data_IF_027064731464
#
_entry.id   IF_027064731464
#
_cell.length_a   1.000
_cell.length_b   1.000
_cell.length_c   1.000
_cell.angle_alpha   90.00
_cell.angle_beta   90.00
_cell.angle_gamma   90.00
#
_symmetry.space_group_name_H-M   'P 1'
#
loop_
_entity.id
_entity.type
_entity.pdbx_description
1 polymer ?
#
# COMPACT_ATOMS: atom_id res chain seq x y z
N UNK A 1 8.31 2.68 -43.60
CA UNK A 1 8.22 3.17 -42.36
C UNK A 1 6.52 3.63 -41.86
N UNK A 2 6.62 2.43 -40.77
CA UNK A 2 5.20 2.91 -40.10
C UNK A 2 5.38 1.64 -38.66
N UNK A 3 6.41 1.35 -38.20
CA UNK A 3 6.89 0.95 -36.63
C UNK A 3 6.57 1.09 -35.31
N UNK A 4 6.83 2.36 -35.32
CA UNK A 4 7.53 3.03 -34.18
C UNK A 4 6.26 3.90 -33.48
N UNK A 5 5.14 3.74 -33.53
CA UNK A 5 4.28 4.25 -32.78
C UNK A 5 3.42 3.32 -31.87
N UNK A 6 3.56 2.66 -32.24
CA UNK A 6 2.79 1.51 -31.18
C UNK A 6 3.51 0.95 -29.96
N UNK A 7 5.07 0.69 -30.33
CA UNK A 7 5.82 0.44 -29.47
C UNK A 7 5.64 1.68 -27.75
N UNK A 8 5.49 3.16 -28.20
CA UNK A 8 5.39 4.28 -27.37
C UNK A 8 4.16 4.13 -26.16
N UNK A 9 3.60 3.93 -27.00
CA UNK A 9 2.43 3.78 -26.18
C UNK A 9 2.56 2.53 -24.75
N UNK A 10 2.79 1.28 -25.23
CA UNK A 10 3.14 0.40 -24.33
C UNK A 10 4.12 0.70 -23.93
N UNK A 11 5.29 1.67 -23.66
CA UNK A 11 6.01 1.86 -22.82
C UNK A 11 5.64 2.98 -22.07
N UNK A 12 4.93 4.17 -22.07
CA UNK A 12 4.15 4.78 -21.16
C UNK A 12 3.38 3.71 -20.32
N UNK A 13 2.28 2.51 -20.59
CA UNK A 13 1.82 1.88 -19.78
C UNK A 13 2.44 1.24 -18.72
N UNK A 14 3.63 0.58 -19.54
CA UNK A 14 4.77 -0.08 -18.50
C UNK A 14 5.20 0.77 -17.23
N UNK A 15 5.65 1.89 -17.50
CA UNK A 15 6.53 3.07 -16.30
C UNK A 15 5.16 3.23 -15.51
N UNK A 16 3.80 3.28 -16.06
CA UNK A 16 2.68 3.56 -15.17
C UNK A 16 2.31 2.51 -13.79
N UNK A 17 2.45 1.70 -14.52
CA UNK A 17 2.55 0.33 -14.05
C UNK A 17 3.62 -0.26 -13.06
N UNK A 18 4.49 0.00 -13.55
CA UNK A 18 5.76 0.23 -12.43
C UNK A 18 5.55 1.16 -11.48
N UNK A 19 5.58 2.16 -12.17
CA UNK A 19 4.87 3.32 -10.70
C UNK A 19 3.87 3.11 -9.32
N UNK A 20 2.57 2.15 -9.77
CA UNK A 20 1.44 2.27 -9.22
C UNK A 20 2.00 1.06 -8.49
N UNK A 21 3.10 0.11 -8.74
CA UNK A 21 3.30 -1.12 -8.08
C UNK A 21 4.62 -0.76 -6.95
N UNK A 22 5.28 0.48 -7.34
CA UNK A 22 6.24 0.78 -6.66
C UNK A 22 5.37 1.54 -5.17
N UNK A 23 4.61 1.88 -5.45
CA UNK A 23 3.82 2.68 -4.44
C UNK A 23 3.06 1.82 -3.60
N UNK A 24 2.75 0.85 -4.03
CA UNK A 24 1.67 -0.06 -3.11
C UNK A 24 2.36 -0.50 -2.27
N UNK A 25 3.87 -1.15 -2.65
CA UNK A 25 5.06 -1.57 -2.15
C UNK A 25 4.95 -0.82 -0.81
N UNK A 26 5.06 0.20 -1.46
CA UNK A 26 5.86 1.49 -0.25
C UNK A 26 4.62 1.70 0.61
N UNK A 27 3.49 2.08 0.31
CA UNK A 27 2.51 1.94 1.50
C UNK A 27 2.42 0.82 2.29
N UNK A 28 2.24 -0.43 1.71
CA UNK A 28 2.36 -1.49 2.37
C UNK A 28 3.23 -1.52 3.64
N UNK A 29 4.66 -1.16 3.34
CA UNK A 29 5.46 -1.33 3.90
C UNK A 29 5.30 -0.30 5.64
N UNK A 30 4.89 1.02 5.03
CA UNK A 30 4.33 2.50 5.72
C UNK A 30 3.42 2.12 6.63
N UNK A 31 2.22 1.07 6.01
CA UNK A 31 0.96 1.06 7.05
C UNK A 31 1.47 -0.42 8.04
N UNK A 32 2.16 -1.19 7.71
CA UNK A 32 2.74 -2.11 8.27
C UNK A 32 3.82 -1.71 9.74
N UNK A 33 4.68 -1.07 9.35
CA UNK A 33 5.32 0.03 10.24
C UNK A 33 4.24 0.66 11.41
N UNK A 34 3.51 1.72 10.60
CA UNK A 34 2.44 2.15 11.53
C UNK A 34 1.67 1.54 12.65
N UNK A 35 1.32 0.37 12.12
CA UNK A 35 0.35 -0.74 12.72
C UNK A 35 1.61 -1.15 14.05
N UNK A 36 2.89 -1.30 13.88
CA UNK A 36 3.71 -1.93 14.54
C UNK A 36 4.06 -0.53 15.76
N UNK A 37 4.09 0.46 15.38
CA UNK A 37 4.22 1.68 16.29
C UNK A 37 2.89 1.62 17.15
N UNK A 38 1.90 1.55 16.68
CA UNK A 38 0.64 1.91 17.05
C UNK A 38 -0.23 0.59 18.46
N UNK A 39 0.61 -0.55 18.23
CA UNK A 39 0.76 -1.46 18.87
C UNK A 39 1.39 -1.23 20.53
N UNK A 40 2.57 -0.73 20.13
CA UNK A 40 4.02 -0.83 20.58
C UNK A 40 2.90 0.55 21.66
N UNK A 41 2.36 1.94 21.43
CA UNK A 41 1.84 2.99 21.77
C UNK A 41 1.14 2.12 22.75
N UNK A 42 -0.10 1.58 22.12
CA UNK A 42 -1.46 0.79 23.22
C UNK A 42 -0.61 0.15 24.29
N UNK A 43 0.35 -0.96 24.00
CA UNK A 43 1.09 -1.71 25.22
C UNK A 43 1.59 -0.87 26.11
N UNK A 44 1.84 0.16 26.19
CA UNK A 44 2.78 1.52 26.70
C UNK A 44 1.74 2.06 27.59
N UNK A 45 0.91 2.56 27.00
CA UNK A 45 -0.03 3.03 27.70
C UNK A 45 -1.34 2.49 28.53
N UNK A 46 -2.03 1.12 28.12
CA UNK A 46 -2.49 0.45 28.60
C UNK A 46 -4.22 0.31 28.35
N UNK A 47 -3.81 1.33 27.28
CA UNK A 47 -5.91 1.55 27.31
C UNK A 47 -5.69 2.08 25.75
N UNK A 48 -6.65 1.25 25.44
CA UNK A 48 -7.46 1.23 23.77
C UNK A 48 -8.49 2.25 23.96
N UNK A 49 -8.31 2.89 23.12
CA UNK A 49 -9.07 4.51 22.73
C UNK A 49 -9.98 3.34 21.31
N UNK A 50 -11.42 4.28 20.99
CA UNK A 50 -12.10 4.07 19.94
C UNK A 50 -11.16 3.98 18.23
N UNK A 51 -10.68 5.60 18.56
CA UNK A 51 -9.91 5.90 17.69
C UNK A 51 -9.21 5.14 17.01
N UNK A 52 -7.91 4.08 18.09
CA UNK A 52 -6.44 3.98 17.56
C UNK A 52 -7.58 2.45 16.91
N UNK A 53 -8.03 1.98 17.66
CA UNK A 53 -9.08 0.62 16.75
C UNK A 53 -9.14 0.78 15.59
N UNK A 54 -10.41 2.09 15.23
CA UNK A 54 -10.57 2.78 13.94
C UNK A 54 -9.24 2.81 12.82
N UNK A 55 -8.12 2.95 13.65
CA UNK A 55 -7.03 3.33 12.98
C UNK A 55 -6.36 2.12 12.72
N UNK A 56 -6.29 1.40 13.35
CA UNK A 56 -5.71 -0.13 13.50
C UNK A 56 -6.96 -0.83 11.86
N UNK A 57 -7.61 -0.62 11.85
CA UNK A 57 -8.91 -0.93 10.95
C UNK A 57 -8.28 -0.40 9.75
N UNK A 58 -8.70 0.89 9.91
CA UNK A 58 -8.31 1.20 7.94
C UNK A 58 -6.71 0.51 8.07
N UNK A 59 -6.24 0.49 8.45
CA UNK A 59 -4.71 0.13 8.37
C UNK A 59 -4.77 -1.49 7.74
N UNK A 60 -5.66 -2.14 8.32
CA UNK A 60 -5.84 -3.55 7.89
C UNK A 60 -6.33 -4.06 6.58
N UNK A 61 -7.55 -2.98 6.52
CA UNK A 61 -8.74 -2.59 5.21
C UNK A 61 -7.29 -2.40 3.83
N UNK A 62 -6.23 -1.46 4.28
CA UNK A 62 -5.07 -1.00 3.03
C UNK A 62 -4.70 -2.35 2.64
N UNK A 63 -4.14 -2.76 3.90
CA UNK A 63 -2.99 -4.09 3.66
C UNK A 63 -3.80 -5.23 2.80
N UNK A 64 -5.08 -5.53 3.24
CA UNK A 64 -6.03 -6.51 2.46
C UNK A 64 -6.43 -6.18 1.34
N UNK A 65 -6.28 -4.63 0.89
CA UNK A 65 -6.41 -4.28 -0.96
C UNK A 65 -5.21 -4.65 -1.66
N UNK A 66 -3.73 -4.26 -0.77
CA UNK A 66 -2.53 -4.21 -1.37
C UNK A 66 -2.24 -5.60 -1.92
N UNK A 67 -2.70 -6.81 -0.26
CA UNK A 67 -2.47 -7.97 -1.13
C UNK A 67 -3.35 -8.73 -2.02
N UNK A 68 -4.61 -8.39 -2.09
CA UNK A 68 -5.67 -8.53 -3.44
C UNK A 68 -4.74 -8.65 -4.77
N UNK A 69 -4.21 -7.22 -4.35
CA UNK A 69 -2.97 -6.46 -5.88
C UNK A 69 -1.87 -7.18 -5.95
N UNK A 70 -1.36 -7.89 -5.35
CA UNK A 70 0.04 -9.01 -5.17
C UNK A 70 -0.38 -10.72 -5.61
N UNK A 71 -2.04 -10.88 -5.21
CA UNK A 71 -2.33 -12.18 -5.49
C UNK A 71 -2.77 -12.58 -6.94
N UNK A 72 -2.67 -11.85 -7.82
CA UNK A 72 -2.51 -11.20 -8.98
C UNK A 72 -1.30 -11.16 -10.30
#
# INVERSE_FOLDING_TARGET
MHKDKENTWADWYKIITIGEKALLIAIAFLTAYAVVLEITVILTERSIKLTDLLLLFIYAEVLDMIAAFYKF
#
